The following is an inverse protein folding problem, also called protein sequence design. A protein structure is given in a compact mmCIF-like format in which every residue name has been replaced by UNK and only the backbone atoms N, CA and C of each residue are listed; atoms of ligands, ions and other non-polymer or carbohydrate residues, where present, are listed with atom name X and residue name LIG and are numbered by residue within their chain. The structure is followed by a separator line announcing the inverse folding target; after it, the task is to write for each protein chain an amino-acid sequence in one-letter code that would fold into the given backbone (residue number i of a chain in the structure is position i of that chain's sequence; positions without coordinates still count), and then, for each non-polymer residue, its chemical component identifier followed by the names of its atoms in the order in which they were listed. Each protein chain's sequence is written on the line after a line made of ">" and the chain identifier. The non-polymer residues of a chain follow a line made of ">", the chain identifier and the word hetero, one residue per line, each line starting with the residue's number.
data_IF_391782601726
#
_entry.id   IF_391782601726
#
_cell.length_a   1.000
_cell.length_b   1.000
_cell.length_c   1.000
_cell.angle_alpha   90.00
_cell.angle_beta   90.00
_cell.angle_gamma   90.00
#
_symmetry.space_group_name_H-M   'P 1'
#
loop_
_entity.id
_entity.type
_entity.pdbx_description
1 polymer ?
#
# COMPACT_ATOMS: atom_id res chain seq x y z
N UNK A 1 -18.95 -28.93 19.62
CA UNK A 1 -19.43 -27.63 19.10
C UNK A 1 -18.96 -26.73 20.00
N UNK A 2 -18.23 -25.67 19.57
CA UNK A 2 -17.79 -24.46 20.69
C UNK A 2 -19.22 -23.76 21.04
N UNK A 3 -19.26 -23.41 21.94
CA UNK A 3 -20.55 -22.38 22.84
C UNK A 3 -20.75 -20.92 21.70
N UNK A 4 -21.74 -20.97 21.31
CA UNK A 4 -21.82 -19.43 20.53
C UNK A 4 -21.12 -18.08 21.67
N UNK A 5 -20.53 -17.66 21.16
CA UNK A 5 -19.71 -16.13 21.60
C UNK A 5 -18.46 -16.82 22.57
N UNK A 6 -17.79 -17.87 22.58
CA UNK A 6 -16.57 -18.45 23.80
C UNK A 6 -15.31 -17.76 22.87
N UNK A 7 -14.73 -17.38 23.54
CA UNK A 7 -13.31 -16.89 23.06
C UNK A 7 -12.69 -18.34 22.44
N UNK A 8 -12.08 -17.64 20.85
CA UNK A 8 -10.84 -18.06 20.47
C UNK A 8 -9.77 -18.80 20.82
N UNK A 9 -9.48 -20.09 21.10
CA UNK A 9 -8.52 -20.52 21.82
C UNK A 9 -7.14 -20.43 20.70
N UNK A 10 -5.67 -20.49 21.09
CA UNK A 10 -4.37 -20.40 19.99
C UNK A 10 -4.67 -20.99 18.80
N UNK A 11 -4.81 -22.13 19.17
CA UNK A 11 -5.05 -23.64 17.98
C UNK A 11 -5.70 -23.04 16.93
N UNK A 12 -7.02 -22.31 17.34
CA UNK A 12 -8.40 -22.04 16.85
C UNK A 12 -7.67 -20.60 15.67
N UNK A 13 -7.35 -19.93 16.51
CA UNK A 13 -6.51 -18.45 15.98
C UNK A 13 -5.53 -19.24 14.77
N UNK A 14 -4.44 -20.12 15.44
CA UNK A 14 -3.58 -19.84 14.04
C UNK A 14 -4.29 -21.37 12.88
N UNK A 15 -5.09 -21.73 13.08
CA UNK A 15 -5.61 -22.56 12.14
C UNK A 15 -6.04 -21.21 11.28
N UNK A 16 -7.02 -20.51 11.41
CA UNK A 16 -7.85 -19.54 10.92
C UNK A 16 -6.23 -18.59 9.82
N UNK A 17 -5.59 -18.03 10.22
CA UNK A 17 -4.46 -17.14 10.05
C UNK A 17 -3.78 -18.23 9.15
N UNK A 18 -3.38 -19.23 9.05
CA UNK A 18 -2.94 -20.44 8.59
C UNK A 18 -3.95 -20.47 7.05
N UNK A 19 -4.89 -20.98 6.62
CA UNK A 19 -6.19 -20.98 6.08
C UNK A 19 -5.83 -19.54 5.41
N UNK A 20 -6.19 -18.64 5.93
CA UNK A 20 -5.93 -17.30 5.48
C UNK A 20 -5.31 -17.07 4.33
N UNK A 21 -4.03 -16.99 4.80
CA UNK A 21 -2.49 -16.60 4.45
C UNK A 21 -2.58 -17.92 2.92
N UNK A 22 -2.56 -18.76 3.27
CA UNK A 22 -3.17 -19.87 1.73
C UNK A 22 -3.77 -19.51 0.75
N UNK A 23 -5.22 -19.11 1.12
CA UNK A 23 -6.01 -18.44 0.63
C UNK A 23 -5.55 -17.09 -0.24
N UNK A 24 -4.91 -16.20 0.46
CA UNK A 24 -4.55 -14.74 -0.25
C UNK A 24 -3.44 -15.27 -1.11
N UNK A 25 -2.24 -16.04 -0.66
CA UNK A 25 -1.20 -17.29 -1.79
C UNK A 25 -1.92 -17.73 -2.87
N UNK A 26 -2.70 -18.16 -3.33
CA UNK A 26 -4.09 -18.48 -4.56
C UNK A 26 -4.42 -17.78 -4.66
N UNK A 27 -4.91 -16.67 -4.43
CA UNK A 27 -5.82 -15.14 -5.20
C UNK A 27 -4.62 -14.55 -5.61
N UNK A 28 -3.75 -13.93 -5.33
CA UNK A 28 -2.33 -13.38 -5.53
C UNK A 28 -1.58 -13.88 -7.14
N UNK A 29 -1.64 -15.41 -7.24
CA UNK A 29 -1.26 -16.21 -7.78
C UNK A 29 -2.23 -16.37 -9.05
N UNK A 30 -3.66 -16.19 -8.61
CA UNK A 30 -4.73 -16.46 -9.56
C UNK A 30 -5.61 -17.75 -9.72
N UNK A 31 -4.49 -18.62 -8.72
CA UNK A 31 -5.39 -19.81 -8.41
C UNK A 31 -6.78 -19.82 -7.86
N UNK A 32 -7.65 -20.80 -8.33
CA UNK A 32 -8.65 -21.48 -8.20
C UNK A 32 -9.28 -21.28 -6.87
N UNK A 33 -9.92 -20.96 -5.55
CA UNK A 33 -10.24 -21.83 -4.56
C UNK A 33 -11.68 -21.33 -4.31
N UNK A 34 -12.73 -22.81 -3.69
CA UNK A 34 -13.71 -22.28 -2.84
C UNK A 34 -13.86 -21.93 -1.58
N UNK A 35 -14.22 -20.54 -1.40
CA UNK A 35 -14.25 -20.17 0.57
C UNK A 35 -15.32 -20.94 1.08
N UNK A 36 -16.27 -21.62 0.38
CA UNK A 36 -17.60 -22.40 1.33
C UNK A 36 -16.93 -23.78 1.62
N UNK A 37 -15.95 -24.57 0.86
CA UNK A 37 -14.98 -25.51 0.84
C UNK A 37 -13.97 -25.31 2.33
N UNK A 38 -13.29 -24.31 2.17
CA UNK A 38 -12.39 -23.73 3.04
C UNK A 38 -13.01 -23.75 4.33
N UNK A 39 -13.78 -22.72 4.73
CA UNK A 39 -14.74 -22.58 5.81
C UNK A 39 -15.59 -23.86 6.37
N UNK A 40 -16.20 -24.75 5.40
CA UNK A 40 -16.48 -26.03 5.64
C UNK A 40 -15.10 -26.89 6.24
N UNK A 41 -14.16 -27.01 5.78
CA UNK A 41 -13.20 -27.61 6.70
C UNK A 41 -12.78 -27.07 7.90
N UNK A 42 -12.64 -25.86 8.28
CA UNK A 42 -12.31 -24.87 9.48
C UNK A 42 -13.50 -25.05 10.31
N UNK A 43 -14.85 -25.54 10.26
CA UNK A 43 -15.22 -25.71 11.21
C UNK A 43 -15.24 -26.70 12.06
N UNK A 44 -15.37 -28.11 10.91
CA UNK A 44 -14.57 -29.59 11.29
C UNK A 44 -13.50 -29.37 12.38
N UNK A 45 -12.64 -28.35 12.17
CA UNK A 45 -11.39 -28.03 13.16
C UNK A 45 -11.41 -27.76 14.60
N UNK A 46 -12.54 -26.50 14.00
CA UNK A 46 -13.13 -25.92 14.96
C UNK A 46 -13.59 -26.02 16.04
N UNK A 47 -14.97 -26.07 15.53
CA UNK A 47 -16.44 -26.47 15.98
C UNK A 47 -17.38 -25.09 15.72
N UNK A 48 -16.42 -24.22 15.60
CA UNK A 48 -16.68 -23.01 14.92
C UNK A 48 -18.23 -22.69 14.27
N UNK A 49 -18.84 -22.18 14.23
CA UNK A 49 -19.68 -21.73 13.11
C UNK A 49 -19.52 -21.09 11.98
N UNK A 50 -20.06 -21.49 10.37
CA UNK A 50 -19.68 -21.07 9.32
C UNK A 50 -19.49 -19.08 9.65
N UNK A 51 -20.81 -18.40 10.20
CA UNK A 51 -20.69 -17.40 10.10
C UNK A 51 -19.20 -16.42 11.26
N UNK A 52 -18.93 -17.62 12.12
CA UNK A 52 -18.13 -16.79 12.86
C UNK A 52 -16.54 -17.08 11.94
N UNK A 53 -16.63 -17.61 11.20
CA UNK A 53 -15.57 -18.14 10.36
C UNK A 53 -15.05 -16.72 9.54
N UNK A 54 -16.41 -16.60 8.92
CA UNK A 54 -16.13 -15.42 7.65
C UNK A 54 -16.14 -13.88 8.50
N UNK A 55 -16.46 -13.86 9.71
CA UNK A 55 -16.26 -12.44 10.53
C UNK A 55 -14.92 -12.66 10.92
N UNK A 56 -14.08 -13.70 11.53
CA UNK A 56 -12.82 -14.12 11.64
C UNK A 56 -12.04 -13.89 10.64
N UNK A 57 -12.55 -14.24 9.01
CA UNK A 57 -11.54 -13.97 7.72
C UNK A 57 -11.86 -12.35 7.37
N UNK A 58 -12.69 -11.69 7.46
CA UNK A 58 -12.83 -9.97 7.67
C UNK A 58 -11.87 -9.47 8.96
N UNK A 59 -12.00 -9.99 9.94
CA UNK A 59 -11.32 -9.23 11.37
C UNK A 59 -9.52 -8.85 10.62
N UNK A 60 -9.13 -10.71 10.48
CA UNK A 60 -7.46 -10.65 9.50
C UNK A 60 -7.44 -9.51 8.71
N UNK A 61 -8.06 -9.63 7.33
CA UNK A 61 -8.72 -8.51 6.45
C UNK A 61 -8.23 -7.24 7.25
N UNK A 62 -9.05 -6.60 8.29
CA UNK A 62 -8.84 -5.10 8.76
C UNK A 62 -7.21 -5.61 9.26
N UNK A 63 -6.28 -6.50 9.66
CA UNK A 63 -5.42 -6.41 10.61
C UNK A 63 -4.22 -6.37 9.34
N UNK A 64 -4.94 -6.91 8.19
CA UNK A 64 -3.83 -6.73 7.02
C UNK A 64 -3.69 -5.36 5.99
N UNK A 65 -5.15 -4.67 5.93
CA UNK A 65 -5.37 -3.04 5.62
C UNK A 65 -4.42 -2.35 6.66
N UNK A 66 -4.37 -2.43 7.94
CA UNK A 66 -3.10 -1.36 9.10
C UNK A 66 -2.07 -1.92 8.12
N UNK A 67 -1.30 -2.89 8.00
CA UNK A 67 -0.32 -3.67 7.93
C UNK A 67 0.14 -2.74 6.14
N UNK A 68 -0.77 -2.90 5.64
CA UNK A 68 -1.02 -2.06 3.82
C UNK A 68 -0.17 -3.75 3.28
N UNK A 69 -0.88 -4.49 3.61
CA UNK A 69 -0.65 -5.61 3.07
C UNK A 69 -2.45 -5.86 2.13
N UNK A 70 -1.70 -6.83 0.87
CA UNK A 70 -2.90 -7.20 0.08
C UNK A 70 -4.14 -8.37 1.39
N UNK A 71 -5.37 -8.28 0.76
CA UNK A 71 -6.21 -8.90 1.48
C UNK A 71 -7.72 -9.84 0.39
N UNK A 72 -8.04 -10.37 1.06
CA UNK A 72 -8.98 -11.05 0.25
C UNK A 72 -9.74 -10.58 -0.38
N UNK A 73 -9.98 -10.74 -1.69
CA UNK A 73 -11.51 -9.34 -2.05
C UNK A 73 -12.92 -9.71 -1.64
N UNK A 74 -13.19 -11.15 -1.19
CA UNK A 74 -14.57 -11.40 -0.70
C UNK A 74 -14.61 -11.35 0.67
N UNK A 75 -13.55 -10.88 1.69
CA UNK A 75 -13.77 -10.87 2.47
C UNK A 75 -13.35 -9.44 3.14
N UNK A 76 -14.83 -8.41 3.08
CA UNK A 76 -14.24 -6.86 3.48
C UNK A 76 -13.70 -6.67 4.82
N UNK A 77 -12.62 -5.88 5.17
CA UNK A 77 -12.30 -5.45 6.70
C UNK A 77 -13.52 -5.15 7.47
N UNK A 78 -13.49 -6.05 8.41
CA UNK A 78 -14.33 -5.49 9.23
C UNK A 78 -13.30 -5.20 10.39
N UNK A 79 -13.82 -3.85 11.31
CA UNK A 79 -12.68 -3.23 12.10
C UNK A 79 -13.16 -3.99 13.49
N UNK A 80 -12.87 -5.51 14.10
CA UNK A 80 -13.32 -5.69 15.15
C UNK A 80 -11.78 -6.75 15.59
N UNK A 81 -11.21 -6.09 16.40
CA UNK A 81 -9.96 -6.27 16.75
C UNK A 81 -9.69 -7.21 17.99
N UNK A 82 -9.69 -8.16 18.32
CA UNK A 82 -9.52 -9.24 19.30
C UNK A 82 -8.27 -9.26 19.28
N UNK A 83 -7.29 -9.03 20.42
CA UNK A 83 -6.16 -9.30 21.26
C UNK A 83 -5.41 -10.51 20.85
N UNK A 84 -5.92 -11.91 21.00
CA UNK A 84 -5.82 -12.98 20.45
C UNK A 84 -5.49 -13.01 18.96
N UNK A 85 -6.24 -12.50 17.81
CA UNK A 85 -6.09 -12.57 16.59
C UNK A 85 -4.73 -11.76 15.91
N UNK A 86 -4.45 -10.73 16.59
CA UNK A 86 -3.14 -9.79 16.65
C UNK A 86 -2.09 -10.57 16.96
N UNK A 87 -2.12 -11.53 18.00
CA UNK A 87 -1.23 -12.11 18.08
C UNK A 87 -0.87 -13.38 17.38
N UNK A 88 -2.07 -14.38 17.10
CA UNK A 88 -1.60 -15.23 15.83
C UNK A 88 -1.21 -14.80 14.68
N UNK A 89 -1.62 -13.65 13.96
CA UNK A 89 -1.30 -12.95 13.15
C UNK A 89 0.31 -12.21 12.81
N UNK A 90 0.48 -11.62 14.49
CA UNK A 90 2.16 -11.74 14.31
C UNK A 90 2.80 -12.72 14.54
N UNK A 91 2.47 -13.80 14.76
CA UNK A 91 3.20 -15.00 15.20
C UNK A 91 3.47 -15.18 13.77
N UNK A 92 2.58 -15.88 12.89
CA UNK A 92 2.78 -16.02 11.52
C UNK A 92 3.19 -15.37 10.54
N UNK A 93 3.23 -13.98 10.85
CA UNK A 93 4.09 -13.09 9.82
C UNK A 93 5.56 -13.13 10.13
N UNK A 94 5.89 -13.62 11.44
CA UNK A 94 7.25 -13.20 12.09
C UNK A 94 7.94 -15.02 11.75
N UNK A 95 7.32 -15.82 12.34
CA UNK A 95 7.58 -17.33 10.74
C UNK A 95 7.56 -16.93 9.61
N UNK A 96 7.24 -16.18 8.68
CA UNK A 96 6.72 -16.04 7.67
C UNK A 96 6.82 -14.65 6.87
N UNK A 97 8.69 -14.04 7.63
CA UNK A 97 8.69 -12.67 6.72
C UNK A 97 8.67 -12.23 5.52
N UNK A 98 8.61 -12.89 4.53
CA UNK A 98 8.64 -12.87 3.71
C UNK A 98 7.49 -12.89 3.16
N UNK A 99 6.27 -12.94 3.55
CA UNK A 99 4.67 -12.62 3.04
C UNK A 99 4.72 -10.95 3.41
N UNK A 100 5.40 -10.51 4.36
CA UNK A 100 5.39 -8.57 4.52
C UNK A 100 6.35 -7.98 3.65
N UNK A 101 7.22 -8.95 3.60
CA UNK A 101 8.36 -8.16 2.40
C UNK A 101 7.71 -7.95 0.90
N UNK A 102 6.56 -8.82 0.66
CA UNK A 102 6.59 -9.42 -0.78
C UNK A 102 7.46 -9.72 -1.46
N UNK A 103 7.02 -10.93 -2.47
CA UNK A 103 7.53 -11.38 -3.44
C UNK A 103 7.90 -10.10 -4.37
N UNK A 104 9.46 -10.41 -4.84
CA UNK A 104 9.72 -9.14 -6.09
C UNK A 104 8.55 -9.47 -7.10
N UNK A 105 7.82 -8.74 -7.18
CA UNK A 105 6.67 -8.77 -8.12
C UNK A 105 7.58 -9.08 -10.00
N UNK A 106 7.99 -10.60 -10.13
CA UNK A 106 8.65 -10.82 -11.09
C UNK A 106 7.20 -10.56 -12.08
N UNK A 107 7.48 -9.58 -12.41
CA UNK A 107 6.09 -9.03 -13.85
C UNK A 107 6.20 -9.91 -15.04
N UNK A 108 4.70 -10.29 -15.19
CA UNK A 108 4.34 -10.69 -16.30
C UNK A 108 4.81 -9.64 -17.39
N UNK A 109 5.46 -10.17 -18.16
CA UNK A 109 6.34 -9.00 -19.02
C UNK A 109 4.84 -9.37 -20.10
N UNK A 110 3.95 -8.49 -20.09
CA UNK A 110 2.77 -8.07 -21.06
C UNK A 110 3.32 -7.27 -21.93
N UNK A 111 3.84 -8.29 -22.69
CA UNK A 111 4.11 -7.30 -24.32
C UNK A 111 3.22 -6.20 -24.95
N UNK A 112 4.21 -5.36 -25.15
CA UNK A 112 3.10 -4.62 -26.55
C UNK A 112 2.13 -4.00 -26.23
N UNK A 113 1.41 -3.94 -24.97
CA UNK A 113 -0.19 -3.02 -24.89
C UNK A 113 0.54 -1.80 -24.86
N UNK A 114 0.37 -0.73 -25.11
CA UNK A 114 0.13 0.86 -24.48
C UNK A 114 0.08 0.46 -23.32
N UNK A 115 0.54 1.47 -22.36
CA UNK A 115 0.64 1.94 -21.25
C UNK A 115 -0.46 2.39 -20.77
N UNK A 116 -1.44 1.35 -20.32
CA UNK A 116 -2.90 2.17 -20.42
C UNK A 116 -2.76 4.00 -19.34
N UNK A 117 -3.64 5.10 -19.80
CA UNK A 117 -3.00 5.73 -18.87
C UNK A 117 -3.54 6.20 -17.81
N UNK A 118 -2.97 6.53 -16.55
CA UNK A 118 -2.95 6.20 -15.33
C UNK A 118 -4.20 7.36 -14.82
N UNK A 119 -5.45 6.54 -14.44
CA UNK A 119 -6.25 7.84 -13.99
C UNK A 119 -6.01 8.09 -12.73
N UNK A 120 -5.56 9.43 -12.41
CA UNK A 120 -6.19 10.44 -11.16
C UNK A 120 -7.13 10.24 -10.33
N UNK A 121 -7.24 10.26 -9.73
CA UNK A 121 -8.65 10.34 -8.87
C UNK A 121 -8.32 11.32 -7.62
N UNK A 122 -9.50 11.28 -6.77
CA UNK A 122 -9.38 12.31 -5.47
C UNK A 122 -9.11 11.34 -4.46
N UNK A 123 -7.85 12.36 -4.05
CA UNK A 123 -7.31 12.05 -2.30
C UNK A 123 -8.37 11.91 -1.30
N UNK A 124 -8.16 10.59 -0.46
CA UNK A 124 -8.72 10.18 0.47
C UNK A 124 -8.91 11.42 1.45
N UNK A 125 -10.40 12.05 1.91
CA UNK A 125 -10.30 12.68 3.41
C UNK A 125 -9.22 12.33 4.33
N UNK A 126 -8.46 12.84 5.12
CA UNK A 126 -7.93 12.71 6.17
C UNK A 126 -8.52 12.04 7.63
N UNK A 127 -7.91 10.82 8.04
CA UNK A 127 -8.93 10.30 8.94
C UNK A 127 -7.84 9.74 10.29
N UNK A 128 -8.20 10.67 11.18
CA UNK A 128 -7.31 10.79 12.73
C UNK A 128 -7.25 9.79 13.81
N UNK A 129 -8.19 8.47 13.22
CA UNK A 129 -8.62 7.91 14.70
C UNK A 129 -7.10 7.13 15.57
N UNK A 130 -7.14 7.20 16.32
CA UNK A 130 -5.94 6.58 16.56
C UNK A 130 -6.00 4.98 16.95
N UNK A 131 -5.31 4.42 16.79
CA UNK A 131 -5.74 2.73 16.33
C UNK A 131 -5.27 2.01 17.86
N UNK A 132 -6.08 1.03 18.45
CA UNK A 132 -5.91 0.39 19.46
C UNK A 132 -4.35 0.16 19.70
N UNK A 133 -3.94 0.08 21.31
CA UNK A 133 -2.79 -0.20 21.46
C UNK A 133 -2.01 -1.77 20.67
N UNK A 134 -2.97 -2.66 20.58
CA UNK A 134 -2.36 -4.19 20.11
C UNK A 134 -2.16 -3.76 18.74
N UNK A 135 -2.60 -3.37 17.74
CA UNK A 135 -2.78 -3.07 16.15
C UNK A 135 -1.59 -1.99 16.48
N UNK A 136 -1.04 -0.72 17.56
CA UNK A 136 0.02 -0.06 17.40
C UNK A 136 1.37 -0.82 17.26
N UNK A 137 1.38 -2.24 17.91
CA UNK A 137 2.33 -2.71 18.26
C UNK A 137 2.72 -3.52 16.87
N UNK A 138 1.57 -4.13 16.57
CA UNK A 138 1.79 -4.79 15.21
C UNK A 138 2.22 -4.31 13.64
N UNK A 139 1.73 -3.16 13.91
CA UNK A 139 2.06 -1.97 12.79
C UNK A 139 3.63 -1.44 13.22
N UNK A 140 3.98 -1.04 14.09
CA UNK A 140 5.59 -0.86 14.66
C UNK A 140 6.28 -1.52 14.23
N UNK A 141 6.01 -3.28 14.54
CA UNK A 141 6.57 -4.50 13.77
C UNK A 141 7.06 -4.79 12.74
N UNK A 142 5.70 -4.38 11.94
CA UNK A 142 5.40 -4.73 10.46
C UNK A 142 4.90 -3.02 9.89
N UNK A 143 5.59 -2.27 9.56
CA UNK A 143 5.76 -0.69 9.37
C UNK A 143 5.93 -0.81 7.79
N UNK A 144 4.69 -1.05 7.51
CA UNK A 144 4.56 -0.54 5.18
C UNK A 144 4.90 0.54 4.74
N UNK A 145 5.01 1.94 6.08
CA UNK A 145 6.03 2.38 5.18
C UNK A 145 7.34 2.21 4.99
N UNK A 146 7.79 1.70 6.28
CA UNK A 146 9.36 1.34 6.32
C UNK A 146 9.79 0.38 5.43
N UNK A 147 8.70 -0.71 5.25
CA UNK A 147 8.69 -1.78 3.82
C UNK A 147 8.88 -1.36 2.33
N UNK A 148 7.80 0.00 2.12
CA UNK A 148 7.86 0.23 1.13
C UNK A 148 8.91 1.05 0.37
N UNK A 149 9.41 2.19 1.37
CA UNK A 149 10.83 2.99 1.47
C UNK A 149 11.71 2.02 1.31
N UNK A 150 12.05 0.98 1.71
CA UNK A 150 13.23 -0.11 1.70
C UNK A 150 13.31 -1.00 0.46
N UNK A 151 11.61 -0.76 -0.57
CA UNK A 151 11.76 -1.54 -1.48
C UNK A 151 12.37 -0.88 -2.88
N UNK A 152 12.96 -0.78 -2.93
CA UNK A 152 14.00 0.30 -4.17
C UNK A 152 13.29 -0.32 -5.71
N UNK A 153 12.77 -1.47 -6.09
CA UNK A 153 12.41 -2.00 -7.17
C UNK A 153 10.76 -1.72 -7.40
N UNK A 154 10.13 -1.57 -5.94
CA UNK A 154 8.97 -0.73 -5.90
C UNK A 154 8.93 0.39 -6.36
N UNK A 155 9.35 1.28 -5.51
CA UNK A 155 9.57 3.08 -5.86
C UNK A 155 9.91 3.40 -7.33
N UNK A 156 11.16 2.52 -8.34
CA UNK A 156 11.45 2.62 -9.38
C UNK A 156 10.63 2.37 -10.47
N UNK A 157 9.28 1.49 -9.89
CA UNK A 157 8.50 0.96 -10.90
C UNK A 157 7.50 1.77 -10.88
N UNK A 158 7.21 2.48 -9.55
CA UNK A 158 6.23 3.68 -9.15
C UNK A 158 6.68 4.76 -10.50
N UNK A 159 7.84 5.20 -9.99
CA UNK A 159 8.50 6.42 -10.67
C UNK A 159 8.83 5.80 -11.99
N UNK A 160 8.94 5.27 -12.72
CA UNK A 160 8.56 4.89 -14.09
C UNK A 160 7.54 4.92 -14.70
N UNK A 161 6.50 4.19 -14.02
CA UNK A 161 4.99 4.60 -14.20
C UNK A 161 4.58 5.95 -14.37
N UNK A 162 4.87 7.03 -13.61
CA UNK A 162 4.82 8.20 -13.35
C UNK A 162 5.37 9.14 -14.58
N UNK A 163 6.76 8.64 -14.94
CA UNK A 163 7.27 8.72 -15.87
C UNK A 163 6.68 9.24 -17.22
N UNK A 164 5.83 7.58 -17.46
CA UNK A 164 5.69 7.42 -19.15
C UNK A 164 4.08 7.89 -18.99
N UNK A 165 3.16 8.30 -17.84
CA UNK A 165 2.02 8.85 -17.67
C UNK A 165 2.10 10.42 -18.07
N UNK A 166 3.21 11.05 -17.53
CA UNK A 166 3.22 12.68 -17.58
C UNK A 166 3.51 12.56 -19.54
N UNK A 167 4.61 11.61 -20.17
CA UNK A 167 4.82 12.33 -21.24
C UNK A 167 3.68 11.70 -21.97
N UNK A 168 2.94 10.53 -21.55
CA UNK A 168 1.62 10.72 -22.74
C UNK A 168 0.56 11.51 -22.36
N UNK A 169 0.32 11.80 -21.39
CA UNK A 169 -0.57 13.14 -21.21
C UNK A 169 -0.24 14.27 -21.86
N UNK A 170 0.99 14.79 -21.78
CA UNK A 170 1.72 15.78 -22.55
C UNK A 170 1.72 15.38 -24.23
N UNK A 171 1.88 14.60 -24.78
CA UNK A 171 1.39 14.03 -26.13
C UNK A 171 -0.14 14.22 -26.87
N UNK A 172 -0.73 13.78 -25.46
CA UNK A 172 -2.32 13.88 -25.73
C UNK A 172 -2.69 14.83 -25.57
N UNK A 173 -2.34 16.00 -24.96
CA UNK A 173 -2.80 17.31 -24.97
C UNK A 173 -2.20 18.25 -25.75
N UNK A 174 -1.29 17.46 -26.89
CA UNK A 174 -0.81 18.47 -28.65
C UNK A 174 0.88 18.81 -28.16
N UNK A 175 1.46 18.51 -25.99
CA UNK A 175 2.63 18.86 -25.85
C UNK A 175 3.68 18.58 -26.46
N UNK A 176 3.47 16.90 -27.43
CA UNK A 176 5.27 16.62 -27.61
C UNK A 176 6.71 17.01 -27.67
N UNK A 177 6.72 19.12 -27.95
CA UNK A 177 7.82 19.54 -27.46
C UNK A 177 7.97 19.28 -25.53
N UNK A 178 6.99 19.39 -25.14
CA UNK A 178 7.10 19.23 -23.44
C UNK A 178 7.35 17.81 -23.17
N UNK A 179 6.93 16.87 -23.54
CA UNK A 179 6.99 15.14 -23.56
C UNK A 179 8.72 15.09 -23.71
N UNK A 180 9.10 15.67 -24.43
CA UNK A 180 10.70 15.36 -24.87
C UNK A 180 11.27 15.71 -23.66
N UNK A 181 10.58 17.08 -23.07
CA UNK A 181 11.71 17.73 -22.07
C UNK A 181 11.55 17.10 -20.54
N UNK A 182 10.57 16.00 -20.26
CA UNK A 182 9.95 15.29 -19.53
C UNK A 182 11.56 14.86 -18.91
N UNK A 183 12.19 14.38 -17.43
CA UNK A 183 13.17 13.98 -17.22
C UNK A 183 12.65 13.14 -15.52
N UNK A 184 13.23 11.95 -15.67
CA UNK A 184 13.39 11.23 -14.09
C UNK A 184 14.71 11.68 -13.51
N UNK A 185 14.35 12.58 -12.71
CA UNK A 185 15.62 13.45 -11.53
C UNK A 185 16.33 12.29 -10.81
N UNK A 186 15.36 11.51 -10.03
CA UNK A 186 16.09 10.88 -8.99
C UNK A 186 16.73 9.73 -10.16
N UNK A 187 16.50 9.59 -10.76
CA UNK A 187 17.57 8.19 -11.50
C UNK A 187 18.64 8.79 -11.93
N UNK A 188 18.81 10.34 -13.10
CA UNK A 188 19.54 10.92 -13.54
C UNK A 188 20.41 11.51 -12.73
N UNK A 189 19.87 12.83 -11.90
CA UNK A 189 20.59 13.16 -11.12
C UNK A 189 20.84 12.70 -9.77
N UNK A 190 20.21 11.49 -9.06
CA UNK A 190 20.18 11.11 -7.74
C UNK A 190 18.99 12.02 -7.12
N UNK A 191 18.66 11.73 -5.59
CA UNK A 191 17.96 11.82 -4.70
C UNK A 191 18.21 13.16 -4.36
N UNK A 192 19.00 13.99 -4.31
CA UNK A 192 18.98 15.27 -3.65
C UNK A 192 18.40 16.48 -3.94
N UNK A 193 17.71 16.60 -5.58
CA UNK A 193 16.60 17.62 -5.83
C UNK A 193 15.74 17.62 -5.01
N UNK A 194 15.07 16.76 -4.37
CA UNK A 194 13.93 16.69 -3.28
C UNK A 194 12.72 16.39 -4.29
N UNK A 195 12.44 15.81 -5.65
CA UNK A 195 11.49 15.80 -6.26
C UNK A 195 11.93 14.57 -7.21
N UNK A 196 11.37 13.26 -7.70
CA UNK A 196 11.63 12.20 -8.78
C UNK A 196 11.55 12.58 -9.97
N UNK A 197 10.56 13.30 -10.69
CA UNK A 197 10.26 14.07 -11.88
C UNK A 197 9.75 15.39 -12.09
N UNK A 198 10.73 16.04 -13.02
CA UNK A 198 10.42 17.32 -13.68
C UNK A 198 9.30 16.85 -15.02
N UNK A 199 8.51 17.33 -14.71
CA UNK A 199 7.10 17.53 -15.85
C UNK A 199 6.45 18.71 -16.22
N UNK A 200 5.46 19.13 -16.62
CA UNK A 200 4.62 20.51 -17.46
C UNK A 200 3.11 19.93 -17.32
N UNK A 201 2.41 20.56 -16.95
CA UNK A 201 1.19 21.01 -17.47
C UNK A 201 1.46 21.41 -19.04
N UNK A 202 -0.02 21.42 -19.50
CA UNK A 202 -0.36 21.65 -20.98
C UNK A 202 -0.04 23.19 -21.51
N UNK A 203 -0.05 24.09 -20.20
CA UNK A 203 0.20 25.68 -20.83
C UNK A 203 2.22 25.67 -20.70
N UNK A 204 2.63 24.95 -19.95
CA UNK A 204 4.22 24.95 -19.94
C UNK A 204 4.94 24.99 -18.71
N UNK A 205 4.19 25.01 -17.42
CA UNK A 205 4.24 25.69 -16.18
C UNK A 205 4.85 23.82 -15.46
N UNK A 206 5.82 24.03 -15.12
CA UNK A 206 6.28 23.08 -13.90
C UNK A 206 5.68 22.25 -13.39
N UNK A 207 5.91 21.22 -13.26
CA UNK A 207 5.13 20.37 -12.42
C UNK A 207 6.12 19.80 -11.85
N UNK A 208 6.98 19.11 -10.48
CA UNK A 208 8.10 18.88 -9.81
C UNK A 208 7.44 17.51 -9.30
N UNK A 209 7.67 16.34 -9.45
CA UNK A 209 6.98 15.30 -8.60
C UNK A 209 7.33 14.44 -7.85
N UNK A 210 7.21 14.18 -6.77
CA UNK A 210 7.46 13.41 -6.14
C UNK A 210 6.50 11.83 -5.82
N UNK A 211 7.13 10.86 -6.06
CA UNK A 211 6.82 9.52 -6.02
C UNK A 211 6.42 8.90 -5.32
N UNK A 212 5.10 8.79 -4.78
CA UNK A 212 5.19 7.35 -3.10
C UNK A 212 4.38 6.36 -3.93
N UNK A 213 4.51 5.12 -3.81
CA UNK A 213 4.75 3.85 -4.04
C UNK A 213 4.14 3.01 -2.96
N UNK A 214 2.83 2.40 -2.92
CA UNK A 214 2.69 1.20 -1.79
C UNK A 214 1.99 0.05 -2.84
N UNK A 215 2.36 -1.06 -2.41
CA UNK A 215 1.44 -2.47 -2.65
C UNK A 215 0.04 -2.43 -1.53
N UNK A 216 0.05 -1.59 -0.77
CA UNK A 216 -1.48 -1.45 -0.07
C UNK A 216 -2.34 -0.58 -0.50
N UNK A 217 -3.53 -0.14 0.19
CA UNK A 217 -4.56 0.60 -0.44
C UNK A 217 -4.57 1.89 -0.01
N UNK A 218 -5.37 2.76 -0.34
CA UNK A 218 -5.14 4.17 -0.55
C UNK A 218 -4.73 5.14 0.46
N UNK A 219 -4.98 4.47 1.87
CA UNK A 219 -4.69 5.18 2.87
C UNK A 219 -3.25 4.51 3.60
N UNK A 220 -3.02 3.94 3.05
CA UNK A 220 -1.30 3.51 3.46
C UNK A 220 0.00 4.27 3.85
N UNK A 221 0.19 4.50 5.21
CA UNK A 221 1.19 5.09 5.34
C UNK A 221 2.56 4.96 4.03
N UNK A 222 3.40 6.55 4.41
CA UNK A 222 4.71 6.79 3.60
C UNK A 222 5.36 7.80 4.76
N UNK A 223 6.70 7.54 4.48
CA UNK A 223 7.70 8.40 4.88
C UNK A 223 7.93 9.74 3.62
N UNK A 224 7.72 11.05 4.35
CA UNK A 224 8.14 11.80 3.75
C UNK A 224 9.61 12.72 4.23
N UNK A 225 10.36 12.58 3.21
CA UNK A 225 11.55 12.74 3.94
C UNK A 225 12.08 14.42 4.15
N UNK A 226 13.03 14.90 4.69
CA UNK A 226 13.08 16.03 5.48
C UNK A 226 13.38 17.30 4.21
N UNK A 227 13.70 16.77 2.95
CA UNK A 227 14.53 17.39 1.79
C UNK A 227 13.29 17.18 1.08
N UNK A 228 12.17 16.80 0.76
CA UNK A 228 11.06 16.44 0.09
C UNK A 228 9.83 17.74 0.62
N UNK A 229 10.02 17.53 1.90
CA UNK A 229 8.98 18.66 2.94
C UNK A 229 9.54 19.63 3.04
N UNK A 230 10.71 20.20 2.74
CA UNK A 230 11.06 21.46 2.45
C UNK A 230 11.16 21.96 0.92
N UNK A 231 11.18 20.91 0.04
CA UNK A 231 11.08 21.86 -1.38
C UNK A 231 9.56 22.03 -1.46
N UNK A 232 8.48 21.23 -1.05
CA UNK A 232 7.39 21.28 -1.25
C UNK A 232 7.14 22.89 -0.35
N UNK A 233 7.76 23.09 0.40
CA UNK A 233 7.31 24.15 1.20
C UNK A 233 7.83 25.38 0.24
N UNK A 234 9.29 25.42 -0.41
CA UNK A 234 9.85 25.85 -1.25
C UNK A 234 9.65 26.06 -2.39
N UNK A 235 9.00 25.31 -3.43
CA UNK A 235 7.91 25.28 -4.64
C UNK A 235 6.53 24.99 -4.78
N UNK A 236 5.36 25.35 -3.79
CA UNK A 236 4.08 24.82 -3.50
C UNK A 236 3.43 25.68 -5.20
N UNK A 237 3.99 26.12 -6.30
CA UNK A 237 3.24 26.16 -7.30
C UNK A 237 3.09 25.44 -8.30
N UNK A 238 4.54 24.33 -8.20
CA UNK A 238 5.15 23.61 -9.02
C UNK A 238 5.21 22.07 -8.41
N UNK A 239 5.15 21.98 -7.08
CA UNK A 239 5.39 20.50 -6.27
C UNK A 239 4.12 19.87 -6.47
N UNK A 240 4.32 18.52 -6.34
CA UNK A 240 3.01 17.58 -6.93
C UNK A 240 3.62 16.14 -5.84
N UNK A 241 2.51 15.81 -4.78
CA UNK A 241 2.77 14.45 -4.52
C UNK A 241 2.64 13.48 -5.08
N UNK A 242 2.84 12.92 -6.08
CA UNK A 242 1.92 11.21 -6.85
C UNK A 242 2.05 10.02 -5.93
N UNK A 243 0.76 9.90 -5.67
CA UNK A 243 0.71 8.52 -4.50
C UNK A 243 0.04 7.38 -5.63
N UNK A 244 1.09 6.52 -5.82
CA UNK A 244 0.51 5.12 -6.44
C UNK A 244 0.05 3.97 -5.33
N UNK A 245 -1.36 3.54 -5.32
CA UNK A 245 -1.15 2.50 -4.10
C UNK A 245 -2.16 1.06 -4.86
N UNK A 246 -2.14 0.32 -4.32
CA UNK A 246 -2.96 -0.96 -5.01
C UNK A 246 -2.03 -1.89 -5.76
N UNK A 247 -0.76 -1.32 -6.39
CA UNK A 247 -0.21 -1.17 -7.33
C UNK A 247 0.48 -2.50 -7.39
N UNK A 248 0.26 -3.94 -6.63
CA UNK A 248 0.40 -5.30 -7.18
C UNK A 248 -0.97 -5.67 -7.84
N UNK A 249 -2.26 -5.19 -7.73
CA UNK A 249 -3.10 -5.56 -8.63
C UNK A 249 -3.36 -4.97 -9.75
N UNK A 250 -4.09 -3.66 -9.52
CA UNK A 250 -4.50 -2.93 -10.31
C UNK A 250 -3.88 -1.64 -9.89
N UNK A 251 -2.88 -0.97 -10.43
CA UNK A 251 -2.28 0.25 -9.78
C UNK A 251 -3.01 1.53 -9.87
N UNK A 252 -3.68 2.41 -9.03
CA UNK A 252 -4.77 2.86 -9.43
C UNK A 252 -3.82 4.70 -8.53
N UNK A 253 -4.01 5.56 -8.85
CA UNK A 253 -3.44 7.14 -8.07
C UNK A 253 -4.43 8.25 -8.00
N UNK A 254 -3.41 8.85 -6.63
CA UNK A 254 -4.08 10.42 -6.77
C UNK A 254 -2.86 11.52 -6.72
N UNK A 255 -2.94 12.42 -6.72
CA UNK A 255 -2.41 13.65 -6.19
C UNK A 255 -2.46 14.57 -4.90
N UNK A 256 -1.39 14.94 -4.48
CA UNK A 256 -1.69 16.07 -3.33
C UNK A 256 -0.86 17.39 -3.80
N UNK A 257 -1.47 18.17 -3.46
CA UNK A 257 -0.75 19.71 -3.66
C UNK A 257 -0.58 20.17 -2.44
N UNK A 258 0.72 20.92 -2.33
CA UNK A 258 1.15 22.16 -1.14
C UNK A 258 0.28 22.90 -0.89
N UNK A 259 -0.04 23.58 0.50
CA UNK A 259 0.81 22.97 2.18
C UNK A 259 0.15 21.43 2.24
N UNK A 260 1.06 20.65 2.44
CA UNK A 260 0.84 19.10 2.41
C UNK A 260 0.46 18.79 3.66
N UNK A 261 0.69 19.62 5.19
CA UNK A 261 -0.33 19.36 6.08
C UNK A 261 -1.79 19.64 6.33
N UNK A 262 -1.93 20.51 5.11
CA UNK A 262 -3.81 20.73 4.86
C UNK A 262 -3.98 18.96 4.60
N UNK A 263 -3.36 18.22 3.59
CA UNK A 263 -4.15 16.92 2.86
C UNK A 263 -3.85 15.76 3.70
N UNK A 264 -2.22 15.72 5.01
CA UNK A 264 -2.29 14.29 5.93
C UNK A 264 -1.50 15.10 7.18
N UNK A 265 -1.81 13.80 7.46
CA UNK A 265 -0.85 13.60 9.19
C UNK A 265 0.71 13.52 9.16
N UNK A 266 1.36 14.84 9.35
CA UNK A 266 2.73 14.91 9.37
C UNK A 266 3.39 14.49 11.00
N UNK A 267 4.16 13.27 11.00
CA UNK A 267 4.36 12.65 12.40
C UNK A 267 6.07 12.70 12.22
N UNK A 268 6.57 13.43 13.49
CA UNK A 268 8.00 12.88 13.10
C UNK A 268 8.83 11.67 13.26
N UNK A 269 9.34 10.63 11.86
CA UNK A 269 10.01 9.56 11.89
C UNK A 269 11.27 9.45 13.13
N UNK A 270 12.17 10.21 12.76
CA UNK A 270 13.58 10.24 12.68
C UNK A 270 13.76 12.01 12.78
N UNK A 271 14.95 11.82 13.54
CA UNK A 271 15.38 13.29 14.16
C UNK A 271 16.82 13.21 14.08
N UNK A 272 17.80 14.09 13.56
CA UNK A 272 19.48 14.23 12.95
C UNK A 272 19.75 15.29 14.31
N UNK A 273 20.44 14.18 15.04
CA UNK A 273 21.76 15.13 15.50
C UNK A 273 23.18 15.30 15.28
N UNK A 274 23.31 16.26 15.52
CA UNK A 274 24.88 17.01 15.06
C UNK A 274 25.68 17.98 16.10
N UNK A 275 26.65 18.10 16.17
CA UNK A 275 27.28 18.47 17.44
C UNK A 275 28.39 20.31 16.74
#
# INVERSE_FOLDING_TARGET
>A
MAEAGSDWTEGEVDLIVADYFDMLAMELRGAPFVKARRNAALQELTGRSRGAIEFKHQNISAVLLRLGMPWIAGYKPMANFQGALISGIERYLTAHPALFVGPEAKTRANGFAEAETLFFEAPPAPSFEPLPPPLQRIVRKFDPALRDARNRALGRRGEERIFHHEQASLRDAGRADLARKVRWVSEEDGDGAGYDIRSFDPAGRERLIEVKTTVGTVTTPFFLSENERGFAEERPDAFRLARLYDFARAPRAFELTPPLDRCVMLRPANWRAEF
#
